data_IF_966954424760
#
_entry.id   IF_966954424760
#
_cell.length_a   1.000
_cell.length_b   1.000
_cell.length_c   1.000
_cell.angle_alpha   90.00
_cell.angle_beta   90.00
_cell.angle_gamma   90.00
#
_symmetry.space_group_name_H-M   'P 1'
#
loop_
_entity.id
_entity.type
_entity.pdbx_description
1 polymer ?
#
# COMPACT_ATOMS: atom_id res chain seq x y z
N UNK A 1 -5.07 -9.72 8.45
CA UNK A 1 -4.90 -10.72 6.99
C UNK A 1 -6.01 -11.51 6.40
N UNK A 2 -7.07 -11.01 5.66
CA UNK A 2 -8.29 -11.22 4.78
C UNK A 2 -8.14 -11.59 3.82
N UNK A 3 -6.59 -11.94 3.17
CA UNK A 3 -5.94 -11.70 1.86
C UNK A 3 -6.19 -12.67 1.07
N UNK A 4 -6.25 -14.13 1.84
CA UNK A 4 -5.91 -15.06 0.93
C UNK A 4 -6.99 -16.23 0.33
N UNK A 5 -8.37 -15.70 0.90
CA UNK A 5 -9.74 -16.34 0.52
C UNK A 5 -11.26 -15.14 0.25
N UNK A 6 -11.36 -13.65 1.03
CA UNK A 6 -11.68 -13.27 0.58
C UNK A 6 -11.24 -12.07 -0.90
N UNK A 7 -12.54 -12.09 -1.94
CA UNK A 7 -12.06 -11.36 -3.15
C UNK A 7 -11.70 -9.52 -2.21
N UNK A 8 -10.31 -9.51 -3.30
CA UNK A 8 -9.84 -7.97 -2.85
C UNK A 8 -10.59 -6.82 -2.40
N UNK A 9 -11.54 -6.56 -3.66
CA UNK A 9 -12.64 -5.52 -3.55
C UNK A 9 -13.32 -5.26 -2.28
N UNK A 10 -13.56 -6.42 -1.34
CA UNK A 10 -14.33 -6.28 -0.15
C UNK A 10 -13.19 -5.94 0.71
N UNK A 11 -11.86 -5.67 0.73
CA UNK A 11 -11.03 -4.66 1.53
C UNK A 11 -10.84 -3.45 1.55
N UNK A 12 -11.65 -2.47 0.30
CA UNK A 12 -11.79 -1.23 0.93
C UNK A 12 -13.05 -1.01 0.59
N UNK A 13 -13.03 0.06 1.14
CA UNK A 13 -14.73 -0.04 1.88
C UNK A 13 -14.94 1.28 0.62
N UNK A 14 -14.08 1.90 0.04
CA UNK A 14 -14.39 2.76 -1.30
C UNK A 14 -14.75 1.81 -2.70
N UNK A 15 -14.34 0.89 -2.64
CA UNK A 15 -15.04 -0.31 -3.57
C UNK A 15 -16.30 -1.03 -3.14
N UNK A 16 -16.73 -1.25 -2.06
CA UNK A 16 -18.05 -1.89 -1.74
C UNK A 16 -19.37 -0.89 -1.95
N UNK A 17 -18.94 0.48 -2.25
CA UNK A 17 -20.27 0.91 -3.36
C UNK A 17 -20.08 0.72 -4.51
N UNK A 18 -19.26 0.02 -5.41
CA UNK A 18 -19.52 0.27 -6.68
C UNK A 18 -19.96 -1.14 -7.15
N UNK A 19 -20.57 -1.44 -8.21
CA UNK A 19 -20.95 -2.87 -9.09
C UNK A 19 -19.12 -3.95 -8.85
N UNK A 20 -19.45 -4.97 -8.49
CA UNK A 20 -18.36 -6.02 -8.79
C UNK A 20 -17.26 -5.58 -9.80
N UNK A 21 -18.25 -5.84 -11.48
CA UNK A 21 -17.45 -5.91 -12.19
C UNK A 21 -16.69 -3.89 -12.72
N UNK A 22 -16.89 -3.10 -11.85
CA UNK A 22 -16.28 -1.98 -11.99
C UNK A 22 -15.51 -1.75 -11.17
N UNK A 23 -15.97 -2.34 -9.54
CA UNK A 23 -14.29 -2.28 -8.86
C UNK A 23 -13.60 -3.08 -9.34
N UNK A 24 -13.86 -4.42 -10.35
CA UNK A 24 -12.70 -4.99 -10.44
C UNK A 24 -11.64 -4.29 -12.10
N UNK A 25 -12.27 -3.77 -12.41
CA UNK A 25 -11.83 -2.75 -13.41
C UNK A 25 -11.42 -1.77 -13.04
N UNK A 26 -11.25 -1.08 -11.88
CA UNK A 26 -10.78 0.16 -11.31
C UNK A 26 -9.47 -0.42 -10.60
N UNK A 27 -9.50 -1.74 -10.11
CA UNK A 27 -8.19 -2.26 -9.28
C UNK A 27 -7.46 -3.05 -10.70
N UNK A 28 -7.76 -3.41 -11.53
CA UNK A 28 -6.46 -3.90 -12.34
C UNK A 28 -5.86 -2.24 -13.22
N UNK A 29 -6.91 -1.67 -13.75
CA UNK A 29 -6.02 0.05 -13.29
C UNK A 29 -5.05 0.29 -12.24
N UNK A 30 -5.08 0.56 -11.26
CA UNK A 30 -4.67 1.27 -10.17
C UNK A 30 -3.06 0.07 -9.99
N UNK A 31 -3.49 -1.10 -10.52
CA UNK A 31 -2.34 -2.66 -10.38
C UNK A 31 -1.44 -2.50 -10.99
N UNK A 32 -2.08 -1.88 -12.63
CA UNK A 32 -1.33 -1.64 -13.71
C UNK A 32 -0.33 -0.56 -13.42
N UNK A 33 -0.62 0.39 -13.06
CA UNK A 33 0.16 1.98 -12.82
C UNK A 33 0.90 1.67 -11.53
N UNK A 34 1.08 0.77 -11.12
CA UNK A 34 1.75 0.60 -9.62
C UNK A 34 2.68 -0.46 -9.52
N UNK A 35 2.44 -1.58 -10.79
CA UNK A 35 3.46 -2.61 -10.66
C UNK A 35 5.51 -2.13 -10.65
N UNK A 36 5.36 -0.67 -10.65
CA UNK A 36 6.91 -0.25 -10.57
C UNK A 36 7.33 0.41 -9.37
N UNK A 37 6.60 0.01 -8.26
CA UNK A 37 6.94 0.08 -6.65
C UNK A 37 6.65 -0.88 -5.50
N UNK A 38 6.94 -2.10 -6.38
CA UNK A 38 6.97 -3.41 -5.52
C UNK A 38 8.29 -3.63 -4.61
N UNK A 39 9.21 -3.20 -5.27
CA UNK A 39 10.95 -3.01 -4.76
C UNK A 39 10.73 -2.15 -3.43
N UNK A 40 9.92 -1.01 -3.39
CA UNK A 40 10.04 -0.03 -2.56
C UNK A 40 8.94 -0.03 -1.21
N UNK A 41 7.82 -1.33 -1.72
CA UNK A 41 7.12 -1.98 -0.18
C UNK A 41 8.21 -2.94 0.23
N UNK A 42 8.84 -3.92 -0.67
CA UNK A 42 9.74 -5.15 -0.14
C UNK A 42 10.88 -4.19 0.83
N UNK A 43 11.51 -3.37 -0.09
CA UNK A 43 12.46 -2.64 1.04
C UNK A 43 12.55 -1.88 2.08
N UNK A 44 11.04 -0.85 2.07
CA UNK A 44 10.28 -0.60 3.82
C UNK A 44 10.68 -1.69 4.63
N UNK A 45 9.75 -3.28 4.21
CA UNK A 45 9.74 -4.40 4.55
C UNK A 45 11.18 -5.04 5.42
N UNK A 46 11.80 -4.59 4.73
CA UNK A 46 13.09 -5.37 4.74
C UNK A 46 14.31 -4.31 5.93
N UNK A 47 14.22 -3.11 5.85
CA UNK A 47 14.17 -1.73 6.86
C UNK A 47 13.52 -1.98 7.93
N UNK A 48 12.33 -2.41 8.06
CA UNK A 48 11.76 -2.44 9.68
C UNK A 48 12.32 -3.72 10.08
N UNK A 49 12.43 -4.83 9.27
CA UNK A 49 12.93 -5.91 9.84
C UNK A 49 14.56 -6.16 10.41
N UNK A 50 15.30 -5.15 9.41
CA UNK A 50 16.13 -4.92 9.95
C UNK A 50 16.64 -4.13 11.35
N UNK A 51 15.78 -2.91 11.50
CA UNK A 51 15.94 -2.33 12.34
C UNK A 51 15.63 -2.88 13.94
N UNK A 52 14.32 -3.37 13.77
CA UNK A 52 13.43 -4.50 14.79
C UNK A 52 15.04 -5.46 15.11
N UNK A 53 15.57 -6.41 14.04
CA UNK A 53 16.98 -7.43 15.15
C UNK A 53 17.82 -6.07 15.54
N UNK A 54 17.99 -5.18 14.66
CA UNK A 54 19.40 -4.43 15.41
C UNK A 54 19.06 -4.12 16.59
N UNK A 55 17.67 -3.65 16.60
CA UNK A 55 17.11 -2.94 18.04
C UNK A 55 17.04 -4.33 19.14
N UNK A 56 16.44 -5.25 18.89
CA UNK A 56 16.73 -6.49 19.46
C UNK A 56 18.30 -6.87 19.81
N UNK A 57 19.30 -6.84 19.75
CA UNK A 57 20.26 -7.16 20.13
C UNK A 57 21.07 -5.77 20.70
N UNK A 58 20.94 -4.67 20.11
CA UNK A 58 21.60 -3.51 20.99
C UNK A 58 20.93 -3.44 22.20
N UNK A 59 19.39 -3.36 22.68
CA UNK A 59 19.02 -3.29 23.59
C UNK A 59 18.23 -4.29 24.34
N UNK A 60 18.39 -5.34 23.67
CA UNK A 60 17.92 -6.41 25.01
C UNK A 60 18.76 -6.93 25.67
N UNK A 61 19.78 -6.84 26.12
CA UNK A 61 20.57 -7.03 27.03
C UNK A 61 20.35 -6.18 28.40
N UNK A 62 19.92 -4.81 27.67
CA UNK A 62 19.44 -3.72 28.86
C UNK A 62 18.19 -4.37 29.42
N UNK A 63 17.31 -4.27 28.33
CA UNK A 63 15.89 -4.68 28.93
C UNK A 63 15.94 -6.24 29.43
N UNK A 64 16.85 -6.75 29.65
CA UNK A 64 17.01 -8.23 30.27
C UNK A 64 17.79 -8.10 31.40
N UNK A 65 18.55 -7.35 31.87
CA UNK A 65 18.84 -6.52 32.94
C UNK A 65 17.93 -6.20 33.78
N UNK A 66 17.28 -5.05 33.20
CA UNK A 66 16.12 -4.56 34.00
C UNK A 66 14.83 -5.10 34.33
N UNK A 67 14.80 -6.25 33.44
CA UNK A 67 13.80 -7.35 33.60
C UNK A 67 14.33 -8.25 35.27
N UNK A 68 15.18 -9.07 35.32
CA UNK A 68 16.12 -9.55 36.36
C UNK A 68 15.88 -8.50 37.63
N UNK A 69 16.40 -7.17 37.21
CA UNK A 69 16.31 -6.45 38.51
C UNK A 69 14.28 -6.42 38.68
N UNK A 70 13.36 -6.25 38.00
CA UNK A 70 12.00 -6.87 38.31
C UNK A 70 11.25 -7.79 38.86
N UNK A 71 11.56 -9.12 38.43
CA UNK A 71 10.90 -10.28 38.47
C UNK A 71 11.90 -11.58 39.01
N UNK A 72 12.90 -11.09 39.38
CA UNK A 72 14.22 -11.87 40.16
C UNK A 72 14.60 -12.55 38.86
N UNK A 73 15.43 -13.42 39.48
CA UNK A 73 16.89 -14.21 38.65
C UNK A 73 15.83 -15.43 37.68
N UNK A 74 15.73 -14.86 36.51
CA UNK A 74 15.35 -16.17 35.45
C UNK A 74 16.11 -16.90 34.94
N UNK A 75 16.14 -18.21 34.86
CA UNK A 75 17.52 -18.79 34.00
C UNK A 75 17.78 -18.05 32.68
N UNK A 76 19.27 -17.45 32.99
CA UNK A 76 19.72 -17.04 31.99
C UNK A 76 19.64 -18.09 30.92
N UNK A 77 19.94 -18.81 30.32
CA UNK A 77 20.17 -19.73 29.35
C UNK A 77 18.52 -19.87 28.70
N UNK A 78 17.47 -20.19 29.20
CA UNK A 78 16.45 -20.43 28.65
C UNK A 78 15.98 -18.71 27.80
N UNK A 79 16.19 -17.85 28.00
CA UNK A 79 16.03 -16.45 27.71
C UNK A 79 16.83 -15.88 27.10
N UNK A 80 18.06 -16.22 26.74
CA UNK A 80 18.61 -15.96 25.47
C UNK A 80 18.34 -16.86 24.39
N UNK A 81 18.24 -18.57 25.14
CA UNK A 81 17.57 -19.15 23.86
C UNK A 81 16.72 -18.54 22.95
N UNK A 82 15.36 -17.97 23.79
CA UNK A 82 14.31 -17.73 23.81
C UNK A 82 13.93 -16.13 23.11
N UNK A 83 15.71 -15.45 22.84
CA UNK A 83 15.38 -13.97 22.51
C UNK A 83 15.94 -14.29 21.00
N UNK A 84 16.91 -15.24 21.07
CA UNK A 84 18.01 -15.64 20.07
C UNK A 84 17.22 -16.57 18.59
N UNK A 85 15.70 -17.26 19.06
CA UNK A 85 14.66 -18.15 18.51
C UNK A 85 13.46 -16.98 17.99
N UNK A 86 13.10 -16.80 18.87
CA UNK A 86 11.64 -15.61 18.96
C UNK A 86 11.69 -14.25 18.18
N UNK A 87 13.00 -13.38 18.46
CA UNK A 87 13.72 -12.04 18.11
C UNK A 87 13.36 -12.06 16.72
N UNK A 88 14.06 -12.93 15.84
CA UNK A 88 14.12 -12.75 14.54
C UNK A 88 12.91 -13.45 14.31
N UNK A 89 12.23 -13.95 14.33
CA UNK A 89 10.75 -14.73 13.95
C UNK A 89 9.63 -13.23 13.71
N UNK A 90 9.76 -13.01 15.17
CA UNK A 90 8.69 -11.42 15.17
C UNK A 90 9.37 -10.39 14.03
N UNK A 91 10.15 -10.19 14.38
CA UNK A 91 11.07 -9.12 13.71
C UNK A 91 10.45 -9.50 12.00
N UNK A 92 10.20 -10.51 11.46
CA UNK A 92 10.06 -10.84 10.42
C UNK A 92 8.69 -11.23 10.30
N UNK A 93 7.84 -11.66 11.42
CA UNK A 93 6.16 -10.86 11.42
C UNK A 93 5.87 -9.56 11.29
N UNK A 94 6.54 -8.76 11.53
CA UNK A 94 6.65 -7.27 11.84
C UNK A 94 7.00 -6.58 10.86
N UNK A 95 8.43 -6.75 10.01
CA UNK A 95 8.55 -6.34 8.59
C UNK A 95 7.25 -6.65 7.85
N UNK A 96 7.03 -7.91 7.81
CA UNK A 96 6.36 -8.36 6.88
C UNK A 96 4.81 -7.78 6.62
N UNK A 97 4.49 -7.52 7.94
CA UNK A 97 3.60 -6.80 8.76
C UNK A 97 3.11 -5.28 8.44
N UNK A 98 4.26 -4.60 8.34
CA UNK A 98 4.38 -3.15 7.68
C UNK A 98 4.42 -2.95 6.00
N UNK A 99 5.20 -4.03 5.98
CA UNK A 99 5.56 -3.69 4.49
C UNK A 99 4.08 -3.94 3.46
N UNK A 100 3.19 -5.27 4.00
CA UNK A 100 1.82 -5.54 3.79
C UNK A 100 1.12 -4.05 3.85
N UNK A 101 0.88 -3.52 5.35
CA UNK A 101 0.12 -2.50 5.35
C UNK A 101 0.54 -0.68 4.84
N UNK A 102 1.98 -0.71 4.34
CA UNK A 102 2.24 0.35 3.69
C UNK A 102 1.65 0.11 2.23
N UNK A 103 1.88 -1.15 1.75
CA UNK A 103 1.09 -1.48 0.07
C UNK A 103 -0.43 -1.49 -0.01
N UNK A 104 -1.12 -1.23 1.54
CA UNK A 104 -2.57 -1.69 1.42
C UNK A 104 -2.65 0.42 1.39
N UNK A 105 -2.18 0.97 1.94
CA UNK A 105 -2.14 2.59 2.47
C UNK A 105 -1.74 3.17 1.51
N UNK A 106 -0.92 2.59 0.23
CA UNK A 106 -0.94 3.62 -1.30
C UNK A 106 -2.08 3.56 -1.75
N UNK A 107 -2.27 1.87 -1.95
CA UNK A 107 -3.42 1.03 -2.85
C UNK A 107 -4.63 1.96 -2.22
N UNK A 108 -5.19 1.93 -1.31
CA UNK A 108 -5.95 3.41 -0.92
C UNK A 108 -5.78 4.89 -0.95
N UNK A 109 -4.82 5.41 -0.53
CA UNK A 109 -4.74 6.90 -1.19
C UNK A 109 -4.84 6.73 -3.11
N UNK A 110 -4.26 5.63 -3.33
CA UNK A 110 -4.44 5.90 -5.14
C UNK A 110 -6.02 5.82 -5.63
N UNK A 111 -6.64 4.77 -4.78
CA UNK A 111 -8.36 4.87 -4.94
C UNK A 111 -9.09 6.31 -5.05
N UNK A 112 -8.23 6.88 -3.42
CA UNK A 112 -9.03 8.68 -3.07
C UNK A 112 -8.78 8.97 -4.41
N UNK A 113 -7.10 9.34 -4.94
CA UNK A 113 -6.76 10.05 -5.99
C UNK A 113 -7.39 9.61 -7.19
N UNK A 114 -7.90 8.58 -7.07
CA UNK A 114 -8.75 7.96 -8.98
C UNK A 114 -9.71 8.83 -9.15
N UNK A 115 -10.41 9.50 -8.44
CA UNK A 115 -11.22 10.78 -8.91
C UNK A 115 -10.45 12.06 -9.47
N UNK A 116 -9.60 12.61 -8.82
CA UNK A 116 -8.61 13.94 -9.54
C UNK A 116 -8.18 12.85 -10.81
N UNK A 117 -8.03 12.28 -10.76
CA UNK A 117 -7.01 11.73 -12.45
C UNK A 117 -8.42 12.27 -13.37
N UNK A 118 -9.74 11.68 -13.22
CA UNK A 118 -10.62 12.12 -14.07
C UNK A 118 -10.67 14.11 -14.34
N UNK A 119 -10.21 14.77 -14.10
CA UNK A 119 -9.97 15.74 -13.41
C UNK A 119 -8.90 16.99 -14.27
N UNK A 120 -9.04 17.85 -15.38
CA UNK A 120 -8.05 18.51 -15.77
C UNK A 120 -6.89 18.74 -14.99
N UNK A 121 -5.93 18.92 -14.98
CA UNK A 121 -4.29 19.23 -14.50
C UNK A 121 -4.65 20.86 -14.23
N UNK A 122 -5.18 21.44 -15.33
CA UNK A 122 -5.17 23.02 -15.07
C UNK A 122 -6.07 23.59 -14.53
N UNK A 123 -7.18 23.51 -15.01
CA UNK A 123 -8.28 24.05 -14.49
C UNK A 123 -9.48 23.32 -13.53
N UNK A 124 -8.85 22.01 -13.20
CA UNK A 124 -10.13 20.88 -12.12
C UNK A 124 -11.34 20.37 -12.78
N UNK A 125 -11.43 20.67 -14.46
CA UNK A 125 -12.90 20.71 -14.87
C UNK A 125 -13.02 18.96 -14.71
N UNK A 126 -14.02 18.43 -14.09
CA UNK A 126 -14.63 16.97 -14.15
C UNK A 126 -14.49 16.71 -16.21
N UNK A 127 -13.95 15.52 -16.27
CA UNK A 127 -13.75 15.36 -17.84
C UNK A 127 -14.28 14.14 -18.47
N UNK A 128 -15.41 13.97 -16.97
CA UNK A 128 -16.45 13.07 -17.11
C UNK A 128 -17.56 12.78 -18.09
N UNK A 129 -18.07 11.96 -19.07
CA UNK A 129 -18.76 12.36 -20.10
C UNK A 129 -18.64 12.84 -21.59
N UNK A 130 -17.00 13.22 -21.20
CA UNK A 130 -16.52 13.69 -22.73
C UNK A 130 -16.17 13.18 -23.76
N UNK A 131 -16.74 13.44 -25.21
CA UNK A 131 -16.66 11.91 -26.58
C UNK A 131 -15.46 12.78 -26.73
N UNK A 132 -14.77 11.80 -27.16
CA UNK A 132 -12.74 12.06 -27.85
C UNK A 132 -12.69 11.15 -28.89
N UNK A 133 -12.69 11.40 -30.24
CA UNK A 133 -12.48 10.36 -30.99
C UNK A 133 -10.72 10.39 -31.76
N UNK A 134 -10.13 10.85 -30.65
CA UNK A 134 -8.22 10.66 -30.51
C UNK A 134 -8.17 10.24 -29.25
N UNK A 135 -6.58 9.65 -29.06
CA UNK A 135 -5.90 9.28 -27.97
C UNK A 135 -5.62 10.58 -27.28
N UNK A 136 -6.29 12.22 -27.32
CA UNK A 136 -5.99 13.10 -26.74
C UNK A 136 -6.99 13.90 -26.22
N UNK A 137 -7.49 14.03 -25.08
CA UNK A 137 -8.15 14.64 -24.09
C UNK A 137 -7.69 16.05 -24.40
N UNK A 138 -8.93 17.01 -24.92
CA UNK A 138 -8.95 18.66 -24.48
C UNK A 138 -10.33 18.54 -23.74
N UNK A 139 -9.65 19.58 -22.73
CA UNK A 139 -10.34 20.09 -21.69
C UNK A 139 -11.36 21.67 -22.43
N UNK A 140 -12.96 21.49 -22.46
CA UNK A 140 -13.60 22.60 -22.98
C UNK A 140 -13.30 23.69 -22.32
N UNK A 141 -12.73 23.57 -20.86
CA UNK A 141 -12.85 25.18 -19.96
C UNK A 141 -11.17 25.63 -20.64
N UNK A 142 -10.37 25.00 -20.92
CA UNK A 142 -9.56 25.58 -20.63
C UNK A 142 -8.52 25.36 -21.70
N UNK A 143 -9.11 24.57 -22.89
CA UNK A 143 -8.45 23.95 -24.13
C UNK A 143 -6.81 23.01 -23.84
N UNK A 144 -6.70 22.46 -22.74
CA UNK A 144 -5.55 22.05 -22.43
C UNK A 144 -5.81 20.66 -22.91
N UNK A 145 -4.30 20.21 -23.76
CA UNK A 145 -4.62 19.22 -24.79
C UNK A 145 -4.09 17.47 -23.92
N UNK A 146 -4.37 17.13 -23.36
CA UNK A 146 -3.96 16.26 -22.18
C UNK A 146 -3.77 14.43 -23.21
N UNK A 147 -2.91 13.37 -23.23
CA UNK A 147 -2.59 12.21 -23.79
C UNK A 147 -3.32 11.56 -23.07
N UNK A 148 -4.24 10.81 -23.40
CA UNK A 148 -5.02 9.62 -22.17
C UNK A 148 -4.29 8.85 -21.64
N UNK A 149 -3.15 8.32 -22.50
CA UNK A 149 -2.25 7.20 -22.19
C UNK A 149 -1.43 7.75 -20.94
N UNK A 150 -1.08 9.05 -20.82
CA UNK A 150 0.33 9.73 -19.81
C UNK A 150 -0.43 9.46 -18.21
N UNK A 151 -2.17 9.63 -18.82
CA UNK A 151 -2.70 10.15 -16.88
C UNK A 151 -3.26 8.27 -16.83
N UNK A 152 -3.46 7.49 -17.69
CA UNK A 152 -3.78 6.06 -17.85
C UNK A 152 -4.95 5.72 -17.72
N UNK A 153 -5.42 6.68 -18.72
CA UNK A 153 -7.26 6.99 -18.84
C UNK A 153 -7.80 6.09 -19.94
N UNK A 154 -8.52 5.71 -20.37
CA UNK A 154 -8.87 4.65 -21.68
C UNK A 154 -10.44 5.09 -21.69
N UNK A 155 -10.83 4.75 -23.21
CA UNK A 155 -12.62 5.04 -23.38
C UNK A 155 -13.26 5.06 -22.66
N UNK A 156 -13.38 3.79 -22.15
CA UNK A 156 -14.60 3.22 -21.27
C UNK A 156 -14.15 3.99 -19.92
N UNK A 157 -14.13 4.76 -19.44
CA UNK A 157 -13.94 5.53 -18.56
C UNK A 157 -14.62 7.10 -18.59
N UNK A 158 -14.46 7.43 -20.19
CA UNK A 158 -15.44 8.71 -20.17
C UNK A 158 -16.50 8.50 -20.54
N UNK A 159 -17.21 7.52 -20.54
CA UNK A 159 -18.71 6.75 -20.86
C UNK A 159 -19.55 6.24 -19.44
N UNK A 160 -18.72 6.15 -18.41
CA UNK A 160 -19.18 5.83 -17.36
C UNK A 160 -19.72 6.95 -16.16
#
# INVERSE_FOLDING_TARGET
>A
MRLCTTKLIHAFPELDALPEPEGERLLRRVRRFRQTRPALCVAAGLLAAGVWIAGAYTLGPAIWLAAEHAFGPMHSAVSRLLSLLLGPYLGCFLGGGVGLWLRDRLIASALRRGPEALRCPRCRYEIRGLHTDTDTLTCPECAHAMPMHAYGLCLGDLHN
#
